data_IF_661442549731
#
_entry.id   IF_661442549731
#
_cell.length_a   1.000
_cell.length_b   1.000
_cell.length_c   1.000
_cell.angle_alpha   90.00
_cell.angle_beta   90.00
_cell.angle_gamma   90.00
#
_symmetry.space_group_name_H-M   'P 1'
#
loop_
_entity.id
_entity.type
_entity.pdbx_description
1 polymer ?
#
# COMPACT_ATOMS: atom_id res chain seq x y z
N UNK A 1 9.46 9.69 -11.80
CA UNK A 1 10.89 10.53 -12.43
C UNK A 1 11.99 9.40 -12.04
N UNK A 2 12.73 9.52 -12.90
CA UNK A 2 13.99 8.50 -12.44
C UNK A 2 15.38 9.35 -11.59
N UNK A 3 15.96 8.81 -11.11
CA UNK A 3 17.49 9.82 -10.96
C UNK A 3 18.36 9.02 -11.46
N UNK A 4 19.57 9.36 -11.39
CA UNK A 4 21.17 8.91 -12.39
C UNK A 4 21.31 7.37 -11.88
N UNK A 5 20.84 6.94 -11.20
CA UNK A 5 20.81 5.40 -10.95
C UNK A 5 19.50 4.79 -11.39
N UNK A 6 18.88 5.14 -12.19
CA UNK A 6 17.52 4.95 -12.42
C UNK A 6 16.22 4.29 -11.36
N UNK A 7 16.49 4.97 -10.26
CA UNK A 7 15.43 4.65 -9.37
C UNK A 7 14.33 5.56 -9.87
N UNK A 8 13.14 5.37 -9.57
CA UNK A 8 12.06 6.16 -9.34
C UNK A 8 12.01 6.88 -8.09
N UNK A 9 12.28 7.81 -7.85
CA UNK A 9 11.69 9.40 -7.49
C UNK A 9 10.83 9.36 -6.30
N UNK A 10 10.41 8.42 -5.69
CA UNK A 10 9.66 7.62 -4.81
C UNK A 10 9.57 8.70 -3.74
N UNK A 11 10.76 8.59 -2.98
CA UNK A 11 11.25 8.63 -1.64
C UNK A 11 10.66 9.80 -0.74
N UNK A 12 10.31 11.20 -1.49
CA UNK A 12 9.78 12.39 -0.82
C UNK A 12 8.16 12.26 -0.81
N UNK A 13 7.96 11.38 -1.66
CA UNK A 13 6.43 11.03 -1.34
C UNK A 13 5.83 10.63 -0.20
N UNK A 14 6.72 9.37 -0.15
CA UNK A 14 6.82 8.42 1.14
C UNK A 14 6.89 8.66 1.69
N UNK A 15 7.69 10.25 2.39
CA UNK A 15 8.52 10.65 3.95
C UNK A 15 7.23 11.45 4.21
N UNK A 16 6.82 11.93 3.60
CA UNK A 16 5.21 12.69 3.45
C UNK A 16 3.96 12.39 4.11
N UNK A 17 3.51 11.37 3.46
CA UNK A 17 2.61 10.53 3.34
C UNK A 17 2.91 9.50 4.54
N UNK A 18 4.16 9.08 5.02
CA UNK A 18 4.19 8.71 6.43
C UNK A 18 4.58 9.56 7.92
N UNK A 19 4.69 10.52 6.89
CA UNK A 19 4.61 11.51 8.46
C UNK A 19 3.68 12.07 8.65
N UNK A 20 2.59 12.60 7.63
CA UNK A 20 0.92 12.73 8.11
C UNK A 20 0.08 11.82 8.48
N UNK A 21 0.39 9.98 7.63
CA UNK A 21 0.24 9.02 8.65
C UNK A 21 -0.03 9.13 10.53
N UNK A 22 1.03 9.23 10.64
CA UNK A 22 1.57 9.10 12.03
C UNK A 22 1.24 10.25 13.09
N UNK A 23 1.24 11.63 12.36
CA UNK A 23 0.23 12.38 12.98
C UNK A 23 -1.39 12.01 13.37
N UNK A 24 -1.83 11.47 12.42
CA UNK A 24 -3.03 10.70 12.61
C UNK A 24 -3.72 10.03 13.55
N UNK A 25 -2.45 9.23 13.43
CA UNK A 25 -2.06 7.75 14.59
C UNK A 25 -1.92 8.85 16.36
N UNK A 26 -1.07 9.46 16.21
CA UNK A 26 -0.73 10.30 17.74
C UNK A 26 -1.79 10.52 17.87
N UNK A 27 -2.58 11.50 16.81
CA UNK A 27 -4.16 12.07 17.55
C UNK A 27 -4.76 10.91 18.04
N UNK A 28 -4.70 10.33 16.95
CA UNK A 28 -6.17 9.54 17.38
C UNK A 28 -5.49 8.60 19.10
N UNK A 29 -4.18 7.93 19.34
CA UNK A 29 -3.76 8.01 20.47
C UNK A 29 -3.91 8.28 21.76
N UNK A 30 -3.20 10.07 21.50
CA UNK A 30 -3.86 10.21 22.70
C UNK A 30 -5.38 11.18 22.87
N UNK A 31 -6.04 10.63 22.38
CA UNK A 31 -7.59 11.14 22.88
C UNK A 31 -8.13 9.47 23.83
N UNK A 32 -7.23 8.43 23.80
CA UNK A 32 -6.98 7.21 24.63
C UNK A 32 -7.02 7.94 26.11
N UNK A 33 -6.28 9.05 26.32
CA UNK A 33 -5.66 9.22 27.25
C UNK A 33 -6.90 8.98 28.63
N UNK A 34 -8.21 9.57 28.28
CA UNK A 34 -9.13 10.02 29.11
C UNK A 34 -10.05 8.33 29.33
N UNK A 35 -9.99 7.56 28.30
CA UNK A 35 -10.93 5.89 28.00
C UNK A 35 -10.05 4.96 28.28
N UNK A 36 -8.30 4.90 28.04
CA UNK A 36 -7.51 3.69 28.09
C UNK A 36 -6.55 4.09 28.85
N UNK A 37 -6.33 5.03 30.49
CA UNK A 37 -5.01 5.02 31.32
C UNK A 37 -3.73 4.27 31.16
N UNK A 38 -4.68 3.19 31.02
CA UNK A 38 -3.65 2.13 31.62
C UNK A 38 -2.83 1.84 30.71
N UNK A 39 -3.28 1.70 28.99
CA UNK A 39 -2.53 0.85 28.68
C UNK A 39 -0.89 1.28 28.17
N UNK A 40 0.45 0.33 27.91
CA UNK A 40 1.52 0.38 27.57
C UNK A 40 1.77 2.05 26.80
N UNK A 41 1.01 1.90 25.65
CA UNK A 41 1.39 3.01 24.73
C UNK A 41 1.12 4.62 25.00
N UNK A 42 -0.12 4.50 25.64
CA UNK A 42 -0.63 5.96 26.30
C UNK A 42 0.60 6.20 27.34
N UNK A 43 0.77 5.51 28.60
CA UNK A 43 1.77 5.78 29.33
C UNK A 43 3.03 6.06 28.77
N UNK A 44 3.83 5.57 27.81
CA UNK A 44 4.81 5.41 27.12
C UNK A 44 4.47 7.08 26.15
N UNK A 45 3.64 7.03 25.53
CA UNK A 45 3.45 8.82 24.99
C UNK A 45 3.65 9.57 26.27
N UNK A 46 2.55 9.42 27.47
CA UNK A 46 2.69 10.62 28.00
C UNK A 46 3.78 10.96 29.09
N UNK A 47 4.53 10.23 29.14
CA UNK A 47 6.07 10.16 30.00
C UNK A 47 7.32 10.95 28.83
N UNK A 48 6.72 11.06 27.51
CA UNK A 48 7.86 11.83 26.71
C UNK A 48 7.12 13.24 26.60
N UNK A 49 7.83 14.34 27.22
CA UNK A 49 7.55 15.48 26.62
C UNK A 49 6.66 16.37 25.41
N UNK A 50 7.80 15.84 24.80
CA UNK A 50 8.00 16.71 23.29
C UNK A 50 7.40 16.03 22.26
N UNK A 51 6.76 16.84 21.19
CA UNK A 51 5.76 16.26 20.19
C UNK A 51 6.93 15.26 18.69
N UNK A 52 8.11 15.14 18.99
CA UNK A 52 8.83 14.80 18.06
C UNK A 52 9.32 13.04 18.71
N UNK A 53 9.81 13.14 20.15
CA UNK A 53 9.76 11.50 20.46
C UNK A 53 8.73 10.86 20.70
N UNK A 54 7.21 11.55 21.21
CA UNK A 54 5.82 11.25 20.80
C UNK A 54 6.13 10.63 19.43
N UNK A 55 6.16 11.34 18.66
CA UNK A 55 6.22 10.91 17.33
C UNK A 55 6.94 9.54 17.11
N UNK A 56 8.36 9.70 17.46
CA UNK A 56 8.90 8.66 17.18
C UNK A 56 9.17 7.34 17.88
N UNK A 57 8.19 7.80 19.16
CA UNK A 57 8.14 6.39 19.91
C UNK A 57 6.59 5.66 19.12
N UNK A 58 5.66 6.33 18.63
CA UNK A 58 4.91 6.11 17.95
C UNK A 58 5.31 5.23 16.43
N UNK A 59 6.70 5.64 15.81
CA UNK A 59 6.76 5.22 14.61
C UNK A 59 7.86 4.15 14.94
N UNK A 60 8.05 3.35 16.45
CA UNK A 60 9.25 2.24 16.73
C UNK A 60 7.98 1.48 16.94
N UNK A 61 6.94 1.96 17.60
CA UNK A 61 5.68 1.07 17.81
C UNK A 61 5.04 0.49 16.28
N UNK A 62 4.80 1.15 15.76
CA UNK A 62 3.74 0.40 14.36
C UNK A 62 4.88 -0.09 13.18
N UNK A 63 6.29 -0.06 13.60
CA UNK A 63 7.44 -0.26 12.49
C UNK A 63 7.46 -1.47 11.60
N UNK A 64 6.89 -2.29 12.04
CA UNK A 64 6.35 -3.93 10.95
C UNK A 64 5.40 -3.37 10.43
N UNK A 65 4.51 -2.73 10.48
CA UNK A 65 3.43 -2.11 9.77
C UNK A 65 3.69 -1.35 8.62
N UNK A 66 3.38 -1.25 7.09
CA UNK A 66 3.29 -0.97 5.68
C UNK A 66 2.30 0.17 6.67
N UNK A 67 2.62 1.37 5.79
CA UNK A 67 1.96 2.94 5.80
C UNK A 67 0.69 3.05 5.44
N UNK A 68 0.65 2.28 4.04
CA UNK A 68 -0.20 2.29 3.36
C UNK A 68 -1.66 1.43 4.68
N UNK A 69 -1.19 0.47 5.15
CA UNK A 69 -2.24 -0.14 6.34
C UNK A 69 -2.41 0.56 7.09
N UNK A 70 -1.78 1.15 7.50
CA UNK A 70 -1.80 1.65 8.77
C UNK A 70 -2.69 3.54 8.47
N UNK A 71 -2.82 4.01 7.11
CA UNK A 71 -3.39 5.17 6.95
C UNK A 71 -5.21 4.20 6.36
N UNK A 72 -4.83 3.26 6.37
CA UNK A 72 -6.40 2.38 6.08
C UNK A 72 -6.92 2.20 7.31
N UNK A 73 -6.64 1.91 8.53
CA UNK A 73 -6.87 1.45 9.78
C UNK A 73 -7.56 3.05 10.15
N UNK A 74 -6.45 3.74 10.56
CA UNK A 74 -7.19 5.52 11.26
C UNK A 74 -8.27 5.89 10.52
N UNK A 75 -8.22 5.93 8.87
CA UNK A 75 -8.83 6.74 8.41
C UNK A 75 -10.71 5.52 8.15
N UNK A 76 -10.26 4.40 8.62
CA UNK A 76 -11.74 3.51 8.76
C UNK A 76 -12.13 3.95 10.23
N UNK A 77 -11.72 3.98 11.15
CA UNK A 77 -11.73 4.23 12.76
C UNK A 77 -12.10 6.56 12.59
N UNK A 78 -11.72 7.12 12.25
CA UNK A 78 -12.09 8.60 11.75
C UNK A 78 -13.03 8.73 11.17
N UNK A 79 -13.56 7.56 10.24
CA UNK A 79 -14.94 7.76 9.21
C UNK A 79 -15.73 7.03 10.43
N UNK A 80 -15.71 6.19 10.98
CA UNK A 80 -16.24 6.05 12.21
C UNK A 80 -17.08 6.91 13.46
N UNK A 81 -16.03 7.40 13.64
CA UNK A 81 -15.99 8.59 15.11
C UNK A 81 -16.95 10.02 14.11
N UNK A 82 -16.60 10.24 12.78
CA UNK A 82 -17.56 11.95 12.16
C UNK A 82 -19.33 11.43 12.19
N UNK A 83 -19.41 9.75 12.31
CA UNK A 83 -20.70 9.57 12.38
C UNK A 83 -21.21 9.51 13.59
N UNK A 84 -20.51 8.89 14.59
CA UNK A 84 -20.57 8.54 16.21
C UNK A 84 -20.02 9.68 17.44
N UNK A 85 -19.33 10.85 16.28
CA UNK A 85 -18.97 11.17 17.87
C UNK A 85 -17.68 10.63 18.88
N UNK A 86 -17.04 11.11 19.21
CA UNK A 86 -15.98 11.01 20.49
C UNK A 86 -16.42 11.55 22.13
N UNK A 87 -15.96 10.44 22.58
CA UNK A 87 -16.16 10.22 24.34
C UNK A 87 -16.22 9.04 24.84
N UNK A 88 -16.66 9.15 26.11
CA UNK A 88 -16.48 8.36 26.91
C UNK A 88 -17.48 6.78 26.84
N UNK A 89 -19.05 7.62 26.07
CA UNK A 89 -20.05 6.81 25.87
C UNK A 89 -19.44 5.87 24.69
N UNK A 90 -18.78 6.19 23.39
CA UNK A 90 -17.98 5.82 22.37
C UNK A 90 -16.79 4.85 22.53
N UNK A 91 -16.38 5.33 23.32
CA UNK A 91 -15.49 4.32 23.92
C UNK A 91 -14.79 4.40 25.48
N UNK A 92 -14.52 2.98 25.73
CA UNK A 92 -14.50 1.67 25.24
C UNK A 92 -15.32 1.39 24.30
N UNK A 93 -15.00 0.89 22.95
CA UNK A 93 -16.35 0.76 22.28
C UNK A 93 -16.57 -0.74 22.38
N UNK A 94 -18.18 -0.64 22.38
CA UNK A 94 -18.71 -1.79 22.90
C UNK A 94 -19.56 -2.51 21.29
N UNK A 95 -19.57 -3.78 21.95
CA UNK A 95 -19.80 -4.73 20.75
C UNK A 95 -21.23 -4.44 19.93
N UNK A 96 -21.91 -3.66 20.85
CA UNK A 96 -23.53 -4.36 20.99
C UNK A 96 -23.97 -2.27 19.79
N UNK A 97 -23.04 -1.62 20.34
CA UNK A 97 -22.90 -0.15 19.57
C UNK A 97 -22.28 -0.56 18.32
N UNK A 98 -21.42 -1.30 17.92
CA UNK A 98 -20.63 -1.11 16.95
C UNK A 98 -21.64 -1.43 15.68
N UNK A 99 -22.15 -2.89 16.15
CA UNK A 99 -22.75 -3.81 15.57
C UNK A 99 -24.36 -3.00 15.23
N UNK A 100 -24.84 -1.98 16.14
CA UNK A 100 -26.14 -1.61 15.67
C UNK A 100 -25.64 -0.30 14.47
N UNK A 101 -24.05 0.40 14.60
CA UNK A 101 -23.63 1.26 13.71
C UNK A 101 -23.70 0.71 12.17
N UNK A 102 -22.99 -0.21 12.36
CA UNK A 102 -22.60 -1.45 11.23
C UNK A 102 -23.75 -1.72 9.93
N UNK A 103 -25.31 -1.84 11.11
CA UNK A 103 -26.24 -2.52 10.75
C UNK A 103 -27.29 -1.16 10.03
N UNK A 104 -26.89 0.36 10.93
CA UNK A 104 -27.51 1.14 10.09
C UNK A 104 -27.29 2.09 8.88
N UNK A 105 -25.60 1.88 8.66
CA UNK A 105 -24.75 2.20 7.71
C UNK A 105 -25.10 1.37 6.51
N UNK A 106 -25.03 0.02 6.61
CA UNK A 106 -25.76 -0.73 5.76
C UNK A 106 -26.48 -0.59 4.87
N UNK A 107 -27.95 -0.34 5.93
CA UNK A 107 -29.39 -0.47 6.04
C UNK A 107 -29.10 1.74 4.69
N UNK A 108 -28.54 1.93 5.08
CA UNK A 108 -27.99 3.77 4.36
C UNK A 108 -26.89 3.21 3.29
N UNK A 109 -26.86 1.91 2.70
CA UNK A 109 -26.13 1.60 1.17
C UNK A 109 -24.52 1.34 1.66
N UNK A 110 -24.14 1.48 2.83
CA UNK A 110 -22.52 1.39 2.92
C UNK A 110 -22.26 -0.35 2.15
N UNK A 111 -20.96 0.11 1.49
CA UNK A 111 -20.56 -1.23 1.27
C UNK A 111 -19.82 -2.29 1.86
N UNK A 112 -20.14 -3.76 2.05
CA UNK A 112 -19.60 -5.03 3.17
C UNK A 112 -18.04 -4.82 2.90
N UNK A 113 -17.08 -4.22 2.26
CA UNK A 113 -15.80 -3.54 1.73
C UNK A 113 -15.74 -3.08 3.25
N UNK A 114 -16.64 -1.70 3.35
CA UNK A 114 -16.43 -0.27 4.06
C UNK A 114 -16.30 -0.79 5.52
N UNK A 115 -17.63 -1.95 6.30
CA UNK A 115 -17.82 -2.09 6.84
C UNK A 115 -16.39 -3.47 7.59
N UNK A 116 -15.73 -3.91 6.43
CA UNK A 116 -15.05 -5.21 6.85
C UNK A 116 -13.63 -4.11 7.10
N UNK A 117 -13.57 -2.96 6.70
CA UNK A 117 -12.37 -1.99 6.69
C UNK A 117 -12.19 -1.54 8.40
N UNK A 118 -13.51 -0.86 8.91
CA UNK A 118 -13.23 -0.96 10.26
C UNK A 118 -13.60 -1.98 11.05
N UNK A 119 -14.30 -3.04 10.83
CA UNK A 119 -14.12 -4.44 11.42
C UNK A 119 -11.97 -4.72 11.58
N UNK A 120 -11.43 -4.60 10.60
CA UNK A 120 -10.31 -4.46 10.31
C UNK A 120 -9.54 -3.70 11.07
N UNK A 121 -9.89 -2.57 11.38
CA UNK A 121 -9.42 -1.35 12.13
C UNK A 121 -9.41 -1.57 13.47
N UNK A 122 -10.44 -1.82 14.02
CA UNK A 122 -10.57 -2.33 15.12
C UNK A 122 -9.56 -3.58 15.71
N UNK A 123 -9.65 -4.39 14.89
CA UNK A 123 -8.94 -5.86 14.70
C UNK A 123 -7.44 -5.27 15.32
N UNK A 124 -7.08 -4.52 14.54
CA UNK A 124 -5.95 -4.13 13.96
C UNK A 124 -5.57 -2.77 15.69
N UNK A 125 -6.10 -1.97 16.07
CA UNK A 125 -6.29 -1.35 17.61
C UNK A 125 -6.16 -2.84 18.62
N UNK A 126 -7.14 -3.77 18.59
CA UNK A 126 -6.90 -5.07 19.39
C UNK A 126 -5.33 -5.32 19.77
N UNK A 127 -4.59 -5.55 18.23
CA UNK A 127 -3.64 -6.75 18.45
C UNK A 127 -2.73 -5.60 18.53
N UNK A 128 -2.53 -4.44 17.69
CA UNK A 128 -1.08 -3.74 17.75
C UNK A 128 -0.54 -2.54 18.57
N UNK A 129 -2.14 -2.34 19.36
CA UNK A 129 -2.27 -1.57 20.44
C UNK A 129 -2.46 -2.01 22.23
N UNK A 130 -2.43 -3.41 21.94
CA UNK A 130 -2.75 -4.77 23.11
C UNK A 130 -4.12 -3.88 23.76
N UNK A 131 -5.24 -4.04 23.24
CA UNK A 131 -6.29 -3.49 23.93
C UNK A 131 -7.57 -4.78 24.11
N UNK A 132 -7.39 -5.35 25.20
CA UNK A 132 -8.26 -6.65 25.61
C UNK A 132 -9.87 -6.43 25.62
N UNK A 133 -10.14 -5.20 26.26
CA UNK A 133 -11.80 -4.51 25.86
C UNK A 133 -12.28 -4.91 24.25
N UNK A 134 -11.60 -5.15 23.45
CA UNK A 134 -12.53 -5.52 22.16
C UNK A 134 -12.20 -6.49 21.73
N UNK A 135 -11.74 -7.42 22.79
CA UNK A 135 -12.10 -8.79 22.37
C UNK A 135 -13.33 -9.19 21.52
N UNK A 136 -14.71 -8.81 22.23
CA UNK A 136 -16.06 -9.09 22.22
C UNK A 136 -16.11 -8.78 20.40
N UNK A 137 -16.16 -7.60 20.25
CA UNK A 137 -16.05 -7.52 19.07
C UNK A 137 -15.24 -7.96 17.88
N UNK A 138 -13.90 -8.54 17.83
CA UNK A 138 -13.17 -9.69 17.46
C UNK A 138 -13.87 -10.78 17.20
N UNK A 139 -14.28 -10.95 18.53
CA UNK A 139 -15.14 -12.54 18.08
C UNK A 139 -16.00 -12.48 17.68
N UNK A 140 -16.69 -11.32 17.44
CA UNK A 140 -18.63 -11.54 17.40
C UNK A 140 -18.50 -12.24 15.83
N UNK A 141 -19.15 -13.45 15.91
CA UNK A 141 -20.27 -13.64 14.68
C UNK A 141 -20.93 -12.70 13.59
N UNK A 142 -21.42 -11.66 14.89
CA UNK A 142 -22.79 -11.06 13.68
C UNK A 142 -22.07 -9.94 13.22
N UNK A 143 -20.98 -9.02 14.18
CA UNK A 143 -20.02 -7.81 13.24
C UNK A 143 -19.26 -9.12 12.06
N UNK A 144 -19.03 -10.10 12.31
CA UNK A 144 -18.25 -10.81 10.97
C UNK A 144 -19.25 -11.05 9.82
N UNK A 145 -20.44 -11.23 10.42
CA UNK A 145 -21.66 -12.08 9.43
C UNK A 145 -22.32 -10.36 8.25
N UNK A 146 -22.09 -9.35 9.40
CA UNK A 146 -22.82 -8.26 8.70
C UNK A 146 -21.85 -7.53 7.27
N UNK A 147 -20.73 -7.49 8.13
CA UNK A 147 -19.19 -7.33 6.63
C UNK A 147 -18.87 -8.43 5.74
N UNK A 148 -19.40 -9.36 5.69
CA UNK A 148 -19.72 -10.22 4.37
C UNK A 148 -21.24 -10.62 4.06
N UNK A 149 -22.21 -10.85 4.31
CA UNK A 149 -23.95 -10.43 4.01
C UNK A 149 -23.91 -10.00 2.53
N UNK A 150 -23.74 -10.32 1.79
CA UNK A 150 -24.24 -9.08 0.11
C UNK A 150 -22.77 -9.32 -0.30
N UNK A 151 -21.65 -9.52 0.16
CA UNK A 151 -20.55 -9.56 -0.78
C UNK A 151 -20.72 -10.16 -1.94
N UNK A 152 -21.72 -11.03 -2.35
CA UNK A 152 -21.82 -11.74 -3.53
C UNK A 152 -22.22 -10.69 -5.21
N UNK A 153 -21.96 -9.60 -4.74
CA UNK A 153 -22.11 -8.74 -6.15
C UNK A 153 -20.61 -8.92 -6.60
N UNK A 154 -21.38 -9.63 -7.79
CA UNK A 154 -19.69 -9.55 -9.27
C UNK A 154 -19.52 -8.20 -8.93
N UNK A 155 -18.06 -8.29 -8.41
CA UNK A 155 -17.92 -6.80 -8.71
C UNK A 155 -17.16 -7.16 -9.80
N UNK A 156 -17.81 -5.99 -10.95
CA UNK A 156 -17.04 -5.30 -12.49
C UNK A 156 -15.77 -5.49 -12.15
N UNK A 157 -15.04 -7.15 -12.76
CA UNK A 157 -13.50 -7.17 -12.50
C UNK A 157 -13.03 -6.69 -14.17
N UNK A 158 -11.98 -5.83 -13.96
CA UNK A 158 -11.28 -5.28 -14.92
C UNK A 158 -11.15 -6.64 -16.08
N UNK A 159 -12.02 -6.34 -17.10
CA UNK A 159 -11.47 -7.43 -18.22
C UNK A 159 -10.12 -7.90 -18.20
N UNK A 160 -9.42 -8.79 -18.08
CA UNK A 160 -8.10 -9.14 -18.45
C UNK A 160 -7.61 -8.82 -19.45
N UNK A 161 -6.75 -8.53 -19.64
CA UNK A 161 -5.82 -7.96 -20.75
C UNK A 161 -5.19 -8.58 -22.23
N UNK A 162 -6.17 -8.12 -23.75
CA UNK A 162 -5.57 -8.93 -24.57
C UNK A 162 -4.74 -8.62 -25.30
N UNK A 163 -4.24 -9.41 -25.60
CA UNK A 163 -3.16 -9.17 -26.60
C UNK A 163 -3.20 -8.02 -27.56
N UNK A 164 -4.18 -7.11 -28.19
CA UNK A 164 -4.56 -6.08 -28.86
C UNK A 164 -3.98 -4.55 -27.76
N UNK A 165 -4.24 -5.23 -26.44
CA UNK A 165 -4.11 -4.19 -25.65
C UNK A 165 -2.76 -3.85 -25.17
N UNK A 166 -2.44 -5.15 -25.02
CA UNK A 166 -0.46 -4.94 -25.09
C UNK A 166 0.37 -4.34 -26.46
N UNK A 167 -0.31 -4.35 -27.80
CA UNK A 167 0.32 -4.04 -28.56
C UNK A 167 0.06 -2.52 -28.67
N UNK A 168 -0.88 -2.16 -28.46
CA UNK A 168 -1.15 -0.64 -28.27
C UNK A 168 0.04 0.07 -26.82
N UNK A 169 0.51 -0.75 -26.02
CA UNK A 169 1.31 -0.14 -25.28
C UNK A 169 2.95 0.00 -26.27
N UNK A 170 2.98 -1.34 -26.93
CA UNK A 170 4.23 -1.38 -27.91
C UNK A 170 4.31 -0.69 -28.77
N UNK A 171 2.82 0.11 -29.63
CA UNK A 171 2.92 1.20 -30.16
C UNK A 171 3.14 2.81 -29.96
N UNK A 172 2.73 2.92 -28.71
CA UNK A 172 2.81 3.93 -27.85
C UNK A 172 4.45 3.99 -27.64
N UNK A 173 4.95 3.52 -26.98
CA UNK A 173 6.53 3.00 -27.09
C UNK A 173 7.32 3.64 -28.26
N UNK A 174 6.91 2.82 -29.28
CA UNK A 174 7.47 3.21 -30.27
C UNK A 174 7.22 4.58 -31.07
N UNK A 175 5.93 5.01 -30.99
CA UNK A 175 5.36 6.35 -31.77
C UNK A 175 5.03 7.46 -31.47
N UNK A 176 4.59 7.56 -29.68
CA UNK A 176 3.84 8.44 -29.46
C UNK A 176 5.09 9.50 -29.33
N UNK A 177 4.25 11.09 -29.73
CA UNK A 177 5.07 12.24 -29.23
C UNK A 177 5.43 12.38 -28.05
N UNK A 178 5.23 11.92 -27.15
CA UNK A 178 5.77 12.58 -25.60
C UNK A 178 6.57 11.20 -25.18
N UNK A 179 7.72 12.02 -24.81
CA UNK A 179 8.55 11.00 -24.14
C UNK A 179 7.80 10.13 -22.64
N UNK A 180 7.18 11.03 -22.48
CA UNK A 180 6.69 10.14 -21.09
C UNK A 180 5.99 9.54 -21.51
N UNK A 181 5.23 9.75 -22.50
CA UNK A 181 4.36 8.32 -22.59
C UNK A 181 5.02 7.12 -23.40
N UNK A 182 6.31 7.21 -23.77
CA UNK A 182 7.12 6.34 -24.20
C UNK A 182 7.37 5.71 -23.31
N UNK A 183 7.93 6.60 -22.06
CA UNK A 183 8.94 5.85 -21.11
C UNK A 183 7.86 5.31 -20.10
N UNK A 184 6.51 6.09 -19.45
CA UNK A 184 5.08 4.98 -18.72
C UNK A 184 4.81 3.89 -19.83
N UNK A 185 4.75 3.93 -21.43
CA UNK A 185 4.55 2.33 -21.87
C UNK A 185 5.40 1.28 -21.99
N UNK A 186 6.88 1.70 -21.77
CA UNK A 186 7.71 0.94 -21.52
C UNK A 186 8.04 0.28 -19.97
N UNK A 187 7.51 1.12 -18.83
CA UNK A 187 7.42 0.91 -17.31
C UNK A 187 6.11 -0.40 -17.50
N UNK A 188 5.34 0.44 -18.11
CA UNK A 188 3.63 -0.83 -18.12
C UNK A 188 3.95 -2.47 -18.62
N UNK A 189 5.29 -2.30 -19.80
CA UNK A 189 5.47 -3.35 -20.88
C UNK A 189 6.43 -4.52 -20.06
N UNK A 190 7.53 -3.64 -18.85
CA UNK A 190 8.28 -3.85 -17.86
C UNK A 190 7.39 -4.55 -16.75
N UNK A 191 6.56 -4.16 -16.43
CA UNK A 191 5.60 -4.59 -15.27
C UNK A 191 4.34 -6.12 -16.21
N UNK A 192 4.49 -5.95 -17.15
CA UNK A 192 3.49 -7.19 -17.81
C UNK A 192 4.33 -8.52 -17.90
N UNK A 193 5.41 -8.26 -18.73
CA UNK A 193 6.48 -9.16 -19.07
C UNK A 193 7.12 -9.85 -17.69
N UNK A 194 7.42 -9.12 -16.66
CA UNK A 194 7.88 -9.35 -15.28
C UNK A 194 6.83 -10.01 -14.54
N UNK A 195 5.79 -10.10 -14.89
CA UNK A 195 4.55 -10.14 -14.17
C UNK A 195 4.69 -9.48 -12.45
N UNK A 196 5.34 -8.32 -12.64
CA UNK A 196 5.27 -7.72 -11.45
C UNK A 196 3.98 -6.68 -10.93
N UNK A 197 4.09 -6.44 -9.42
CA UNK A 197 2.78 -5.58 -9.71
C UNK A 197 3.57 -3.87 -9.72
N UNK A 198 2.98 -3.21 -10.15
CA UNK A 198 2.99 -1.86 -9.96
C UNK A 198 4.39 -1.11 -9.11
N UNK A 199 3.59 -1.60 -7.71
CA UNK A 199 4.35 -1.36 -6.47
C UNK A 199 5.68 -1.93 -6.73
N UNK A 200 5.92 -2.88 -7.00
CA UNK A 200 6.99 -3.92 -7.00
C UNK A 200 8.04 -3.22 -7.50
N UNK A 201 7.71 -2.86 -8.92
CA UNK A 201 8.60 -2.15 -10.21
C UNK A 201 8.51 -0.79 -9.27
N UNK A 202 8.41 -0.30 -8.55
CA UNK A 202 8.28 1.11 -7.80
C UNK A 202 9.85 0.96 -7.16
N UNK A 203 9.60 -0.19 -6.57
CA UNK A 203 10.88 0.04 -5.36
C UNK A 203 11.88 -0.85 -5.86
N UNK A 204 12.07 -1.32 -7.13
CA UNK A 204 12.95 -1.49 -7.78
C UNK A 204 14.54 -0.79 -7.67
N UNK A 205 15.76 -0.78 -7.15
CA UNK A 205 17.10 -0.33 -7.09
C UNK A 205 18.10 -0.28 -8.21
N UNK A 206 17.72 -1.53 -8.71
CA UNK A 206 18.99 -1.32 -10.21
C UNK A 206 18.29 -2.43 -11.33
N UNK A 207 18.58 -2.27 -12.34
CA UNK A 207 18.43 -3.51 -13.69
C UNK A 207 19.71 -3.57 -13.99
N UNK A 208 19.36 -4.81 -15.00
CA UNK A 208 20.63 -4.71 -15.81
C UNK A 208 20.48 -5.35 -17.02
N UNK A 209 20.70 -5.50 -18.07
CA UNK A 209 20.09 -6.28 -19.17
C UNK A 209 21.18 -7.24 -19.89
N UNK A 210 20.58 -8.52 -19.85
CA UNK A 210 21.61 -9.89 -21.04
C UNK A 210 21.25 -9.33 -22.18
N UNK A 211 22.40 -9.72 -22.77
CA UNK A 211 22.53 -9.56 -24.25
C UNK A 211 22.90 -10.75 -25.19
N UNK A 212 22.54 -10.52 -26.21
CA UNK A 212 23.09 -11.96 -26.94
C UNK A 212 24.75 -11.49 -27.56
N UNK A 213 25.30 -12.93 -28.58
CA UNK A 213 26.31 -12.47 -29.42
C UNK A 213 26.47 -11.45 -30.07
N UNK A 214 25.38 -11.46 -30.82
CA UNK A 214 25.13 -9.88 -31.66
C UNK A 214 24.97 -8.46 -30.97
N UNK A 215 25.14 -8.31 -29.65
CA UNK A 215 24.58 -7.43 -28.56
C UNK A 215 23.11 -6.59 -28.67
N UNK A 216 21.95 -7.74 -29.08
CA UNK A 216 20.80 -7.57 -28.76
C UNK A 216 20.40 -7.76 -27.46
N UNK A 217 19.60 -6.56 -27.27
CA UNK A 217 18.61 -7.30 -25.63
C UNK A 217 17.87 -8.65 -25.56
N UNK A 218 18.13 -9.23 -24.46
CA UNK A 218 17.60 -10.77 -24.67
C UNK A 218 16.63 -10.72 -23.76
N UNK A 219 17.51 -10.40 -22.44
CA UNK A 219 16.51 -10.02 -21.22
C UNK A 219 16.60 -9.13 -20.43
N UNK A 220 15.46 -8.34 -19.94
CA UNK A 220 15.91 -7.48 -18.77
C UNK A 220 15.40 -7.61 -17.34
N UNK A 221 16.43 -7.48 -16.85
CA UNK A 221 16.31 -8.01 -14.87
C UNK A 221 15.88 -6.81 -13.88
N UNK A 222 15.24 -6.58 -13.23
CA UNK A 222 14.99 -5.86 -12.12
C UNK A 222 15.49 -6.21 -10.98
N UNK A 223 16.31 -5.63 -10.10
CA UNK A 223 16.43 -6.14 -8.79
C UNK A 223 15.43 -5.10 -7.78
N UNK A 224 14.83 -5.63 -6.62
CA UNK A 224 14.44 -4.73 -5.02
C UNK A 224 14.35 -5.49 -4.65
N UNK A 225 15.24 -4.54 -3.05
CA UNK A 225 15.48 -4.62 -1.68
C UNK A 225 14.65 -3.93 -0.73
N UNK A 226 13.29 -3.76 -1.72
CA UNK A 226 12.27 -3.37 -0.61
C UNK A 226 10.87 -4.17 -1.41
N UNK A 227 10.25 -5.17 -0.61
CA UNK A 227 9.14 -5.69 -1.14
C UNK A 227 8.56 -6.33 -0.21
N UNK A 228 7.23 -6.73 -0.44
CA UNK A 228 6.17 -6.96 0.81
C UNK A 228 6.28 -8.05 2.01
N UNK A 229 7.26 -8.97 1.67
CA UNK A 229 7.80 -9.91 2.10
C UNK A 229 8.97 -10.11 2.79
N UNK A 230 9.42 -9.16 2.79
CA UNK A 230 11.09 -8.57 3.07
C UNK A 230 11.08 -8.80 5.04
N UNK A 231 9.77 -8.47 5.96
CA UNK A 231 9.74 -8.35 6.93
C UNK A 231 8.82 -9.72 7.81
N UNK A 232 9.48 -10.92 6.16
CA UNK A 232 8.80 -11.88 6.55
C UNK A 232 9.85 -13.13 7.13
N UNK A 233 8.88 -13.79 8.61
CA UNK A 233 10.49 -14.70 9.67
C UNK A 233 11.59 -15.26 8.57
N UNK A 234 11.15 -15.81 7.25
CA UNK A 234 11.67 -16.81 6.59
C UNK A 234 12.41 -16.34 5.52
N UNK A 235 12.80 -14.62 5.59
CA UNK A 235 13.62 -13.90 4.53
C UNK A 235 14.71 -13.87 4.82
N UNK A 236 15.85 -14.58 3.73
CA UNK A 236 17.19 -14.62 3.98
C UNK A 236 18.24 -13.87 3.64
N UNK A 237 17.21 -12.64 3.13
CA UNK A 237 18.22 -10.78 3.19
C UNK A 237 17.95 -11.20 1.48
N UNK A 238 18.21 -12.09 0.61
CA UNK A 238 18.08 -11.76 -0.78
C UNK A 238 17.06 -11.17 -1.73
N UNK A 239 18.07 -10.12 -2.76
CA UNK A 239 16.71 -9.39 -3.57
C UNK A 239 15.91 -9.84 -4.06
N UNK A 240 15.17 -9.24 -4.09
CA UNK A 240 13.92 -9.91 -5.31
C UNK A 240 14.72 -9.93 -6.72
N UNK A 241 14.76 -10.50 -7.31
CA UNK A 241 14.90 -10.43 -8.81
C UNK A 241 13.96 -10.93 -9.68
N UNK A 242 13.58 -9.88 -10.54
CA UNK A 242 12.45 -10.03 -11.54
C UNK A 242 13.04 -10.01 -12.97
N UNK A 243 12.37 -10.77 -13.98
CA UNK A 243 13.37 -10.90 -15.44
C UNK A 243 12.28 -10.93 -16.36
N UNK A 244 11.98 -9.96 -17.28
CA UNK A 244 11.10 -9.71 -18.46
C UNK A 244 12.35 -10.24 -19.98
N UNK A 245 11.27 -10.54 -20.68
CA UNK A 245 12.21 -10.98 -22.52
C UNK A 245 11.83 -9.77 -22.54
N UNK A 246 13.00 -9.44 -23.38
CA UNK A 246 13.10 -8.39 -24.40
C UNK A 246 12.51 -8.33 -25.59
N UNK A 247 12.43 -9.43 -26.07
CA UNK A 247 11.12 -10.03 -27.40
C UNK A 247 10.14 -10.37 -26.69
N UNK A 248 8.77 -9.14 -27.20
CA UNK A 248 7.54 -9.63 -26.59
C UNK A 248 6.87 -10.12 -27.44
N UNK A 249 5.35 -10.16 -27.39
CA UNK A 249 4.49 -10.34 -28.41
C UNK A 249 4.69 -9.91 -29.89
N UNK A 250 5.30 -8.80 -29.66
CA UNK A 250 5.45 -7.09 -30.50
C UNK A 250 6.85 -7.49 -31.43
N UNK A 251 6.83 -7.17 -32.65
CA UNK A 251 7.35 -7.52 -34.30
C UNK A 251 9.31 -6.96 -33.53
N UNK A 252 8.98 -5.35 -32.52
CA UNK A 252 10.20 -5.15 -32.58
C UNK A 252 10.91 -5.24 -30.81
N UNK A 253 12.08 -5.64 -30.45
CA UNK A 253 12.67 -5.29 -28.44
C UNK A 253 12.46 -4.31 -28.52
N UNK A 254 11.49 -4.18 -27.45
CA UNK A 254 10.47 -3.55 -26.40
C UNK A 254 11.64 -2.56 -25.64
N UNK A 255 12.51 -3.66 -25.13
CA UNK A 255 13.47 -3.02 -23.87
C UNK A 255 14.58 -2.16 -24.74
N UNK A 256 15.21 -2.47 -25.99
CA UNK A 256 16.53 -1.70 -27.10
C UNK A 256 15.55 -0.38 -27.11
N UNK A 257 13.64 -0.49 -27.77
CA UNK A 257 13.55 0.74 -27.86
C UNK A 257 13.13 1.73 -26.15
N UNK A 258 12.67 1.31 -25.09
CA UNK A 258 12.20 1.96 -24.17
C UNK A 258 13.93 2.17 -23.17
N UNK A 259 15.06 1.47 -23.58
CA UNK A 259 16.27 1.84 -23.20
C UNK A 259 16.91 2.89 -23.89
N UNK A 260 16.50 3.28 -25.27
CA UNK A 260 16.91 4.66 -26.13
C UNK A 260 15.76 5.86 -25.94
N UNK A 261 14.65 5.45 -24.82
CA UNK A 261 13.83 6.84 -24.23
C UNK A 261 14.34 6.70 -23.08
N UNK A 262 15.24 6.01 -22.26
CA UNK A 262 15.87 6.20 -20.80
C UNK A 262 17.09 7.19 -21.02
N UNK A 263 17.39 6.79 -22.35
CA UNK A 263 18.96 7.53 -22.48
C UNK A 263 18.09 8.88 -22.59
N UNK A 264 17.57 9.79 -23.08
CA UNK A 264 17.13 11.36 -23.57
C UNK A 264 16.59 11.55 -22.09
N UNK A 265 16.51 11.08 -21.30
CA UNK A 265 15.73 11.78 -19.77
C UNK A 265 17.49 12.45 -19.27
N UNK A 266 16.79 13.63 -18.99
CA UNK A 266 17.81 14.63 -18.29
C UNK A 266 18.42 13.68 -16.72
N UNK A 267 19.22 12.96 -16.51
CA UNK A 267 19.86 12.62 -15.19
C UNK A 267 19.98 13.54 -14.44
N UNK A 268 18.87 13.72 -13.08
CA UNK A 268 19.18 14.65 -12.06
C UNK A 268 20.11 14.25 -11.22
N UNK A 269 21.46 14.68 -11.90
CA UNK A 269 22.80 14.40 -10.38
C UNK A 269 22.00 14.72 -8.87
#
# INVERSE_FOLDING_TARGET
MFDCRGKLVSGARFSEGVTMCFVKHSLYALRWDDCWPDLEIVKAMASISDNEGRKDSLLDWLHPRAPATLIKRVNSILLYHKEVGWGQEVVPYREHSVYCYMRDAKAGGAKPSQLAALREALIFVRFVFDVPSLDPIVKSRRILGITRRGAKRGRAKAHPLRVCDLEVLHTLLESAASVWDKLFSGACLACLYMRARWSDFQHTCAFSIDYSEEREPVYLEFRAEVFKTMNAKFFDGEPMIWVAPAQGIYRHNWVKLWMQVVARLPVRS
#
